data_IF_203764941924
#
_entry.id   IF_203764941924
#
_cell.length_a   1.000
_cell.length_b   1.000
_cell.length_c   1.000
_cell.angle_alpha   90.00
_cell.angle_beta   90.00
_cell.angle_gamma   90.00
#
_symmetry.space_group_name_H-M   'P 1'
#
loop_
_entity.id
_entity.type
_entity.pdbx_description
1 polymer ?
#
# COMPACT_ATOMS: atom_id res chain seq x y z
N UNK A 1 -19.69 -23.52 9.88
CA UNK A 1 -19.00 -24.43 8.39
C UNK A 1 -19.37 -23.35 7.25
N UNK A 2 -19.10 -22.14 6.83
CA UNK A 2 -19.45 -21.28 5.79
C UNK A 2 -18.66 -19.91 6.14
N UNK A 3 -17.15 -20.04 4.51
CA UNK A 3 -16.84 -19.08 4.26
C UNK A 3 -15.20 -19.31 3.72
N UNK A 4 -14.89 -20.64 3.10
CA UNK A 4 -13.99 -20.64 2.15
C UNK A 4 -14.37 -20.66 1.03
N UNK A 5 -15.38 -20.28 0.40
CA UNK A 5 -15.49 -19.99 -1.18
C UNK A 5 -15.52 -18.31 -1.40
N UNK A 6 -15.78 -18.03 0.13
CA UNK A 6 -16.25 -16.31 -0.10
C UNK A 6 -14.14 -15.71 0.27
N UNK A 7 -13.49 -16.11 1.03
CA UNK A 7 -12.20 -15.77 1.15
C UNK A 7 -11.56 -15.79 -0.19
N UNK A 8 -11.65 -16.56 -0.87
CA UNK A 8 -10.88 -16.67 -2.54
C UNK A 8 -11.63 -15.92 -3.31
N UNK A 9 -12.59 -15.70 -3.28
CA UNK A 9 -13.98 -15.06 -4.24
C UNK A 9 -13.10 -13.85 -3.74
N UNK A 10 -13.01 -13.07 -2.81
CA UNK A 10 -12.37 -11.88 -2.40
C UNK A 10 -11.23 -11.58 -3.07
N UNK A 11 -10.00 -12.62 -2.52
CA UNK A 11 -9.04 -12.27 -2.74
C UNK A 11 -8.62 -12.08 -4.51
N UNK A 12 -9.20 -12.73 -5.12
CA UNK A 12 -9.45 -13.09 -6.43
C UNK A 12 -10.25 -11.04 -7.13
N UNK A 13 -10.76 -11.04 -6.51
CA UNK A 13 -11.59 -9.75 -6.31
C UNK A 13 -10.64 -8.33 -6.26
N UNK A 14 -9.59 -8.70 -5.23
CA UNK A 14 -8.62 -7.52 -4.72
C UNK A 14 -7.30 -7.74 -5.55
N UNK A 15 -7.13 -8.19 -5.99
CA UNK A 15 -5.94 -8.66 -7.02
C UNK A 15 -6.53 -8.01 -8.79
N UNK A 16 -7.79 -8.47 -8.97
CA UNK A 16 -7.98 -8.02 -10.17
C UNK A 16 -8.50 -6.10 -10.26
N UNK A 17 -9.02 -6.07 -9.21
CA UNK A 17 -8.94 -4.30 -8.53
C UNK A 17 -8.18 -3.63 -8.39
N UNK A 18 -6.52 -4.31 -8.52
CA UNK A 18 -5.00 -3.94 -8.12
C UNK A 18 -4.55 -3.75 -9.91
N UNK A 19 -5.29 -4.90 -10.53
CA UNK A 19 -4.65 -4.61 -12.27
C UNK A 19 -5.88 -4.29 -12.85
N UNK A 20 -6.59 -3.81 -12.38
CA UNK A 20 -7.59 -2.68 -13.21
C UNK A 20 -7.20 -1.33 -12.78
N UNK A 21 -7.28 -0.63 -11.61
CA UNK A 21 -6.39 0.69 -11.58
C UNK A 21 -5.10 0.87 -11.94
N UNK A 22 -4.53 -0.08 -11.83
CA UNK A 22 -3.10 -0.32 -12.16
C UNK A 22 -3.13 0.06 -14.25
N UNK A 23 -3.75 -0.43 -14.09
CA UNK A 23 -3.51 -0.72 -16.08
C UNK A 23 -4.39 0.73 -16.49
N UNK A 24 -5.45 0.86 -15.80
CA UNK A 24 -6.24 2.01 -16.21
C UNK A 24 -4.98 3.65 -15.60
N UNK A 25 -4.76 3.52 -14.70
CA UNK A 25 -3.49 4.59 -14.11
C UNK A 25 -2.60 4.43 -14.87
N UNK A 26 -1.98 3.33 -15.20
CA UNK A 26 -0.61 3.24 -15.55
C UNK A 26 -0.09 3.89 -17.21
N UNK A 27 -0.73 4.53 -18.07
CA UNK A 27 -0.52 5.57 -18.97
C UNK A 27 -0.68 6.49 -18.81
N UNK A 28 -1.52 7.43 -18.20
CA UNK A 28 -1.31 8.58 -17.81
C UNK A 28 -0.30 8.73 -16.33
N UNK A 29 -0.03 7.99 -15.34
CA UNK A 29 1.29 8.62 -14.28
C UNK A 29 2.12 9.29 -14.68
N UNK A 30 2.56 9.57 -15.77
CA UNK A 30 3.87 10.66 -16.19
C UNK A 30 3.33 11.93 -16.85
N UNK A 31 1.65 11.71 -16.71
CA UNK A 31 1.10 13.16 -17.79
C UNK A 31 0.96 13.94 -16.38
N UNK A 32 1.24 15.18 -16.69
CA UNK A 32 1.02 16.70 -16.05
C UNK A 32 -0.21 16.60 -15.53
N UNK A 33 -0.71 17.37 -14.69
CA UNK A 33 -1.99 17.09 -13.94
C UNK A 33 -2.77 17.71 -14.88
N UNK A 34 -2.51 19.17 -15.09
CA UNK A 34 -3.07 20.19 -15.99
C UNK A 34 -3.45 19.42 -17.58
N UNK A 35 -2.87 18.21 -18.13
CA UNK A 35 -3.21 18.04 -19.05
C UNK A 35 -3.98 16.30 -18.74
N UNK A 36 -3.64 16.00 -17.83
CA UNK A 36 -5.13 15.26 -17.39
C UNK A 36 -6.59 15.55 -17.48
N UNK A 37 -6.69 17.37 -16.84
CA UNK A 37 -7.80 17.70 -16.44
C UNK A 37 -8.45 18.27 -18.15
N UNK A 38 -7.73 18.24 -19.14
CA UNK A 38 -8.35 18.87 -20.02
C UNK A 38 -8.27 17.08 -20.97
N UNK A 39 -8.24 15.83 -20.59
CA UNK A 39 -8.80 14.60 -21.06
C UNK A 39 -10.10 14.57 -20.26
N UNK A 40 -11.47 13.94 -21.35
CA UNK A 40 -12.86 13.28 -20.82
C UNK A 40 -12.64 12.75 -20.11
N UNK A 41 -12.14 12.30 -18.61
CA UNK A 41 -12.17 11.41 -17.74
C UNK A 41 -13.68 10.55 -17.29
N UNK A 42 -14.33 11.19 -17.84
CA UNK A 42 -16.01 10.52 -17.40
C UNK A 42 -16.50 10.02 -18.17
N UNK A 43 -15.81 8.51 -17.68
CA UNK A 43 -16.40 7.40 -18.62
C UNK A 43 -14.93 6.42 -18.57
N UNK A 44 -14.82 5.30 -18.05
CA UNK A 44 -13.74 4.59 -18.53
C UNK A 44 -13.85 3.70 -19.56
N UNK A 45 -13.62 4.29 -20.73
CA UNK A 45 -13.62 3.34 -22.06
C UNK A 45 -12.24 2.02 -20.99
N UNK A 46 -12.58 1.24 -20.77
CA UNK A 46 -11.75 0.46 -20.39
C UNK A 46 -10.31 -0.01 -22.09
N UNK A 47 -9.18 0.14 -21.88
CA UNK A 47 -8.54 0.13 -22.92
C UNK A 47 -8.80 -1.35 -23.49
N UNK A 48 -8.58 -1.59 -24.76
CA UNK A 48 -8.95 -3.04 -24.99
C UNK A 48 -7.86 -4.25 -24.83
N UNK A 49 -6.64 -3.91 -24.12
CA UNK A 49 -5.77 -4.40 -23.52
C UNK A 49 -5.21 -3.78 -22.48
N UNK A 50 -5.10 -3.76 -20.90
CA UNK A 50 -4.90 -3.77 -19.74
C UNK A 50 -3.07 -3.96 -19.57
N UNK A 51 -2.45 -2.92 -19.85
CA UNK A 51 -0.60 -3.09 -19.39
C UNK A 51 -0.76 -2.18 -18.40
N UNK A 52 -0.55 -3.97 -17.14
CA UNK A 52 -0.25 -3.26 -15.49
C UNK A 52 1.56 -2.86 -15.16
N UNK A 53 1.42 -1.92 -14.34
CA UNK A 53 2.98 -1.58 -14.13
C UNK A 53 3.62 -2.40 -13.03
N UNK A 54 4.52 -2.17 -11.86
CA UNK A 54 5.31 -2.69 -10.66
C UNK A 54 4.16 -2.29 -10.04
N UNK A 55 2.96 -1.59 -9.75
CA UNK A 55 1.84 -1.66 -8.81
C UNK A 55 1.07 -3.28 -8.91
N UNK A 56 0.64 -3.75 -9.98
CA UNK A 56 0.32 -5.39 -10.18
C UNK A 56 1.43 -6.41 -9.81
N UNK A 57 2.56 -6.30 -11.14
CA UNK A 57 3.69 -7.07 -10.76
C UNK A 57 3.72 -7.24 -9.65
N UNK A 58 4.16 -6.36 -8.36
CA UNK A 58 4.79 -6.53 -6.98
C UNK A 58 4.10 -7.13 -6.46
N UNK A 59 2.66 -6.65 -6.49
CA UNK A 59 1.93 -7.33 -5.83
C UNK A 59 1.13 -8.90 -6.02
N UNK A 60 1.56 -9.21 -7.07
CA UNK A 60 1.91 -10.63 -7.92
C UNK A 60 2.86 -11.63 -7.11
N UNK A 61 4.23 -10.74 -7.15
CA UNK A 61 5.33 -11.71 -6.48
C UNK A 61 5.10 -11.69 -4.83
N UNK A 62 4.58 -10.17 -4.28
CA UNK A 62 4.10 -10.79 -3.07
C UNK A 62 3.54 -11.97 -2.36
N UNK A 63 2.03 -11.88 -3.28
CA UNK A 63 0.87 -12.84 -3.05
C UNK A 63 1.65 -14.04 -3.25
N UNK A 64 2.45 -14.43 -4.07
CA UNK A 64 3.14 -15.85 -4.44
C UNK A 64 4.21 -16.20 -3.24
N UNK A 65 4.97 -14.81 -2.79
CA UNK A 65 5.60 -15.42 -1.62
C UNK A 65 4.92 -15.70 -0.11
N UNK A 66 3.93 -15.38 -0.40
CA UNK A 66 3.13 -15.49 1.02
C UNK A 66 1.84 -16.83 0.87
N UNK A 67 2.58 -17.45 -0.38
CA UNK A 67 1.13 -18.90 0.02
C UNK A 67 1.83 -20.11 0.58
N UNK A 68 0.75 -20.48 1.44
CA UNK A 68 0.93 -21.38 2.89
C UNK A 68 1.59 -20.67 3.62
N UNK A 69 1.45 -19.25 3.91
CA UNK A 69 2.24 -18.57 4.73
C UNK A 69 1.76 -19.08 6.28
N UNK A 70 0.54 -19.62 6.45
CA UNK A 70 0.11 -19.99 7.56
C UNK A 70 1.10 -21.13 8.84
N UNK A 71 1.49 -22.12 7.68
CA UNK A 71 2.74 -22.94 7.54
C UNK A 71 4.04 -22.70 7.57
N UNK A 72 4.71 -21.17 7.56
CA UNK A 72 5.90 -20.83 7.73
C UNK A 72 6.42 -20.10 8.90
N UNK A 73 7.55 -19.93 9.34
CA UNK A 73 7.96 -18.89 10.34
C UNK A 73 8.28 -17.35 10.16
N UNK A 74 8.85 -16.43 10.57
CA UNK A 74 8.61 -14.92 9.79
C UNK A 74 9.95 -15.25 9.35
N UNK A 75 11.21 -15.99 9.81
CA UNK A 75 12.35 -15.87 8.79
C UNK A 75 12.10 -16.10 7.48
N UNK A 76 11.34 -18.02 7.22
CA UNK A 76 11.22 -18.31 6.14
C UNK A 76 10.13 -16.84 4.94
N UNK A 77 8.87 -16.64 5.48
CA UNK A 77 8.23 -15.22 5.25
C UNK A 77 9.28 -14.17 4.34
N UNK A 78 9.72 -13.79 5.68
CA UNK A 78 11.06 -12.90 5.53
C UNK A 78 12.03 -12.79 3.78
N UNK A 79 12.24 -14.08 3.70
CA UNK A 79 12.94 -14.57 3.13
C UNK A 79 12.24 -14.95 1.83
N UNK A 80 11.12 -15.28 1.84
CA UNK A 80 10.68 -15.54 0.40
C UNK A 80 10.27 -14.38 -0.34
N UNK A 81 9.40 -13.01 0.62
CA UNK A 81 9.16 -11.84 0.13
C UNK A 81 10.19 -11.32 -0.29
N UNK A 82 11.89 -11.59 0.48
CA UNK A 82 12.76 -11.00 -0.02
C UNK A 82 13.28 -11.17 -1.81
N UNK A 83 13.05 -12.79 -1.62
CA UNK A 83 13.20 -13.42 -3.26
C UNK A 83 12.28 -13.34 -4.11
N UNK A 84 11.35 -13.26 -3.51
CA UNK A 84 10.10 -12.58 -4.96
C UNK A 84 10.60 -11.39 -5.47
N UNK A 85 10.68 -9.99 -4.70
CA UNK A 85 11.58 -8.70 -4.60
C UNK A 85 12.72 -9.08 -5.84
N UNK A 86 13.58 -10.13 -5.83
CA UNK A 86 14.38 -10.07 -6.70
C UNK A 86 14.59 -10.95 -7.83
N UNK A 87 13.45 -11.72 -7.78
CA UNK A 87 12.54 -12.31 -9.12
C UNK A 87 12.16 -11.52 -9.92
N UNK A 88 11.46 -10.47 -9.28
CA UNK A 88 10.56 -9.41 -10.05
C UNK A 88 11.39 -8.63 -10.75
N UNK A 89 12.61 -7.83 -10.40
CA UNK A 89 13.94 -7.10 -10.50
C UNK A 89 14.72 -7.55 -11.91
N UNK A 90 14.92 -9.46 -12.05
CA UNK A 90 15.52 -9.37 -13.06
C UNK A 90 14.02 -9.90 -13.85
N UNK A 91 13.14 -10.13 -13.86
CA UNK A 91 12.25 -10.19 -15.35
C UNK A 91 12.36 -9.31 -15.66
N UNK A 92 12.16 -9.58 -16.92
CA UNK A 92 12.34 -9.44 -18.78
C UNK A 92 11.00 -8.49 -18.60
N UNK A 93 10.32 -8.53 -18.52
CA UNK A 93 8.98 -7.92 -18.23
C UNK A 93 8.45 -6.66 -17.41
N UNK A 94 9.21 -6.50 -16.69
CA UNK A 94 9.66 -5.64 -15.56
C UNK A 94 9.06 -4.22 -16.11
N UNK A 95 8.06 -3.01 -15.60
CA UNK A 95 7.35 -2.15 -15.50
C UNK A 95 7.52 -1.60 -14.75
N UNK A 96 8.02 0.02 -14.62
CA UNK A 96 7.25 0.88 -14.11
C UNK A 96 8.25 1.35 -12.89
N UNK A 97 9.10 0.46 -12.45
CA UNK A 97 9.65 0.56 -11.09
C UNK A 97 10.41 1.77 -10.82
N UNK A 98 10.10 2.08 -9.17
CA UNK A 98 10.05 3.34 -8.80
C UNK A 98 11.72 3.81 -8.50
N UNK A 99 11.85 4.93 -8.14
CA UNK A 99 13.48 5.54 -7.80
C UNK A 99 13.71 4.49 -6.29
N UNK A 100 12.86 4.66 -5.71
CA UNK A 100 13.30 4.17 -4.79
C UNK A 100 13.32 2.12 -4.31
N UNK A 101 11.90 1.71 -4.66
CA UNK A 101 12.22 0.23 -5.16
C UNK A 101 13.45 0.17 -5.84
N UNK A 102 13.94 0.92 -6.65
CA UNK A 102 14.93 0.28 -7.81
C UNK A 102 16.28 0.36 -6.76
N UNK A 103 16.35 1.10 -6.14
CA UNK A 103 17.36 1.60 -5.02
C UNK A 103 17.88 0.62 -4.30
N UNK A 104 16.39 0.44 -3.19
CA UNK A 104 16.17 -0.91 -2.40
C UNK A 104 16.54 -2.32 -2.66
N UNK A 105 16.18 -2.40 -4.16
CA UNK A 105 16.21 -3.60 -4.74
C UNK A 105 17.84 -3.79 -5.45
N UNK A 106 18.66 -2.77 -6.25
CA UNK A 106 19.76 -3.10 -6.06
C UNK A 106 20.62 -3.34 -5.01
N UNK A 107 20.78 -2.79 -4.23
CA UNK A 107 21.32 -3.06 -2.73
C UNK A 107 20.97 -4.31 -2.32
N UNK A 108 20.20 -4.78 -2.18
CA UNK A 108 19.78 -6.25 -1.85
C UNK A 108 20.31 -7.19 -2.74
N UNK A 109 20.14 -6.97 -4.32
CA UNK A 109 20.91 -8.00 -5.34
C UNK A 109 22.17 -7.68 -4.65
N UNK A 110 23.20 -6.79 -4.54
CA UNK A 110 24.44 -6.64 -3.74
C UNK A 110 24.49 -7.52 -2.69
N UNK A 111 23.42 -8.28 -2.30
CA UNK A 111 23.77 -8.83 -1.03
C UNK A 111 23.85 -8.03 0.59
N UNK A 112 23.17 -6.74 0.22
CA UNK A 112 22.99 -6.34 1.48
C UNK A 112 21.97 -6.96 2.55
N UNK A 113 22.02 -6.94 3.34
CA UNK A 113 20.55 -7.03 4.28
C UNK A 113 19.65 -6.02 4.24
N UNK A 114 17.85 -6.73 4.54
CA UNK A 114 17.03 -5.89 4.16
C UNK A 114 17.05 -4.37 4.69
N UNK A 115 17.61 -4.50 6.29
CA UNK A 115 17.64 -3.11 6.40
C UNK A 115 18.71 -2.22 6.29
N UNK A 116 19.68 -3.00 5.41
CA UNK A 116 20.88 -2.08 4.84
C UNK A 116 20.51 -1.37 3.02
N UNK A 117 19.36 -2.51 2.72
CA UNK A 117 18.97 -2.10 1.50
C UNK A 117 17.74 -0.86 1.47
N UNK A 118 17.27 -0.73 2.42
CA UNK A 118 15.79 0.12 2.97
C UNK A 118 16.52 1.30 2.34
N UNK A 119 15.48 2.29 1.52
CA UNK A 119 16.06 3.56 1.39
C UNK A 119 15.16 4.76 2.45
N UNK A 120 15.93 4.52 3.71
CA UNK A 120 15.48 4.86 5.39
C UNK A 120 14.46 6.01 5.30
N UNK A 121 14.39 7.10 4.84
CA UNK A 121 13.83 8.24 4.76
C UNK A 121 12.81 8.30 3.56
N UNK A 122 12.41 7.41 3.03
CA UNK A 122 11.75 7.18 1.85
C UNK A 122 10.20 7.22 2.07
N UNK A 123 9.33 8.14 2.06
CA UNK A 123 7.69 8.02 2.02
C UNK A 123 6.77 8.08 0.87
N UNK A 124 7.42 7.51 -0.34
CA UNK A 124 6.77 7.32 -1.72
C UNK A 124 6.18 6.15 -1.35
N UNK A 125 4.76 6.23 -2.37
CA UNK A 125 3.45 5.37 -2.48
C UNK A 125 4.28 3.82 -2.81
N UNK A 126 5.48 3.33 -3.02
CA UNK A 126 5.28 2.29 -3.53
C UNK A 126 5.50 0.97 -2.92
N UNK A 127 5.04 1.83 -1.48
CA UNK A 127 5.22 0.65 0.11
C UNK A 127 3.51 0.17 0.34
N UNK A 128 3.02 0.64 -0.04
CA UNK A 128 0.96 1.08 -0.26
C UNK A 128 0.77 -0.10 -1.48
N UNK A 129 0.92 0.15 -2.70
CA UNK A 129 0.81 -0.21 -3.89
C UNK A 129 0.55 -1.85 -3.76
N UNK A 130 1.33 -2.10 -3.31
CA UNK A 130 1.87 -3.83 -3.38
C UNK A 130 0.65 -4.63 -2.14
N UNK A 131 0.30 -4.19 -1.13
CA UNK A 131 -0.08 -4.34 0.05
C UNK A 131 -0.99 -5.01 -0.11
N UNK A 132 -1.78 -5.39 -0.63
CA UNK A 132 -3.16 -6.64 -0.63
C UNK A 132 -3.18 -7.46 -0.15
N UNK A 133 -2.26 -8.22 -1.14
CA UNK A 133 -2.14 -9.76 -0.44
C UNK A 133 -1.96 -10.02 1.03
N UNK A 134 -1.59 -9.08 1.96
CA UNK A 134 -1.21 -9.00 2.95
C UNK A 134 -2.79 -8.58 3.94
N UNK A 135 -3.92 -8.69 3.66
CA UNK A 135 -4.78 -8.54 4.01
C UNK A 135 -5.46 -9.83 4.35
N UNK A 136 -5.10 -10.82 3.44
CA UNK A 136 -6.01 -11.88 3.37
C UNK A 136 -4.87 -13.01 4.77
N UNK A 137 -4.24 -12.57 5.00
CA UNK A 137 -2.98 -12.97 6.05
C UNK A 137 -3.89 -13.84 7.41
N UNK A 138 -3.47 -14.74 7.88
CA UNK A 138 -4.35 -15.29 9.56
C UNK A 138 -3.63 -13.55 10.52
N UNK A 139 -4.39 -13.79 11.67
CA UNK A 139 -4.32 -13.20 12.77
C UNK A 139 -2.79 -13.18 13.13
N UNK A 140 -2.62 -12.26 13.50
CA UNK A 140 -0.87 -12.36 14.17
C UNK A 140 -0.02 -11.98 12.79
N UNK A 141 -0.03 -12.72 11.65
CA UNK A 141 0.66 -11.94 10.73
C UNK A 141 0.63 -10.64 9.59
N UNK A 142 -0.64 -10.62 9.37
CA UNK A 142 -0.94 -9.73 8.52
C UNK A 142 -0.12 -8.17 8.64
N UNK A 143 -0.37 -7.76 10.29
CA UNK A 143 -0.08 -6.59 10.59
C UNK A 143 1.94 -6.50 10.41
N UNK A 144 2.53 -7.78 10.79
CA UNK A 144 4.05 -7.66 11.01
C UNK A 144 4.57 -7.51 9.40
N UNK A 145 3.98 -8.34 8.59
CA UNK A 145 3.66 -8.55 7.25
C UNK A 145 3.56 -7.39 6.44
N UNK A 146 2.32 -6.80 6.37
CA UNK A 146 2.09 -5.20 5.80
C UNK A 146 3.15 -4.20 6.19
N UNK A 147 3.78 -4.19 7.70
CA UNK A 147 4.80 -3.04 8.00
C UNK A 147 6.40 -4.09 7.46
N UNK A 148 6.87 -4.79 7.21
CA UNK A 148 7.73 -5.13 7.37
C UNK A 148 8.28 -5.32 5.30
N UNK A 149 6.99 -5.62 4.63
CA UNK A 149 7.09 -5.95 3.04
C UNK A 149 7.28 -4.54 3.03
N UNK A 150 6.74 -3.17 3.40
CA UNK A 150 7.24 -1.79 3.16
C UNK A 150 8.14 -1.15 3.77
N UNK A 151 8.86 -1.55 4.65
CA UNK A 151 9.96 -0.97 5.10
C UNK A 151 11.31 -2.04 4.45
N UNK A 152 11.43 -3.07 4.10
CA UNK A 152 12.12 -3.60 2.92
C UNK A 152 12.90 -2.68 2.05
N UNK A 153 11.62 -2.07 1.40
CA UNK A 153 12.37 -0.94 0.34
C UNK A 153 12.13 0.88 0.75
N UNK A 154 10.94 1.01 1.65
CA UNK A 154 10.78 2.49 2.28
C UNK A 154 10.35 2.56 3.58
N UNK A 155 11.72 2.92 3.72
CA UNK A 155 11.91 2.71 5.40
C UNK A 155 11.19 4.48 6.12
N UNK A 156 10.75 5.25 5.56
CA UNK A 156 10.17 5.91 5.73
C UNK A 156 8.58 5.46 6.84
N UNK A 157 8.46 5.93 7.98
CA UNK A 157 7.82 5.84 8.80
C UNK A 157 6.22 5.86 8.51
N UNK A 158 5.80 7.20 7.35
CA UNK A 158 4.54 7.29 7.39
C UNK A 158 4.94 6.48 6.17
N UNK A 159 5.21 5.97 5.25
CA UNK A 159 5.06 4.90 3.84
C UNK A 159 4.88 3.37 4.79
N UNK A 160 5.85 3.08 5.91
CA UNK A 160 5.31 1.49 6.40
C UNK A 160 3.60 1.72 7.51
N UNK A 161 3.43 3.15 8.29
CA UNK A 161 2.25 3.30 8.60
C UNK A 161 1.46 3.05 7.87
N UNK A 162 1.29 3.48 6.16
CA UNK A 162 0.09 3.97 5.39
C UNK A 162 0.26 2.56 4.73
N UNK A 163 1.33 1.76 4.56
CA UNK A 163 0.91 0.25 3.99
C UNK A 163 -0.10 -0.80 5.37
N UNK A 164 0.66 -0.87 6.43
CA UNK A 164 -0.26 -1.10 7.34
C UNK A 164 -1.31 -0.63 7.64
N UNK A 165 -2.16 0.18 7.74
CA UNK A 165 -3.38 0.89 7.42
C UNK A 165 -4.27 0.51 6.23
N UNK A 166 -3.56 0.49 4.83
CA UNK A 166 -4.23 0.32 4.46
C UNK A 166 -4.54 -1.28 3.98
N UNK A 167 -3.55 -2.36 4.60
CA UNK A 167 -4.11 -3.76 4.76
C UNK A 167 -5.02 -3.73 5.49
N UNK A 168 -5.38 -2.67 6.78
CA UNK A 168 -6.34 -3.10 7.72
C UNK A 168 -7.63 -2.54 7.47
N UNK A 169 -7.60 -1.16 6.33
CA UNK A 169 -8.88 -1.14 5.58
C UNK A 169 -9.71 -1.97 4.61
N UNK A 170 -8.57 -2.74 3.94
CA UNK A 170 -9.17 -3.57 3.00
C UNK A 170 -9.21 -4.91 4.05
N UNK A 171 -8.67 -5.18 4.68
CA UNK A 171 -9.21 -6.38 5.87
C UNK A 171 -10.47 -6.18 6.32
N UNK A 172 -11.11 -4.88 6.99
CA UNK A 172 -12.22 -4.42 7.24
C UNK A 172 -12.91 -4.58 6.81
N UNK A 173 -12.67 -4.15 5.00
CA UNK A 173 -13.94 -4.59 3.83
C UNK A 173 -13.93 -5.98 3.92
N UNK A 174 -13.13 -6.92 3.15
CA UNK A 174 -13.10 -8.33 3.78
C UNK A 174 -13.94 -9.18 4.12
N UNK A 175 -14.15 -8.48 5.50
CA UNK A 175 -14.21 -9.02 6.98
C UNK A 175 -15.43 -8.89 7.15
N UNK A 176 -16.15 -7.75 6.54
CA UNK A 176 -17.43 -7.27 6.93
C UNK A 176 -18.24 -8.20 6.13
N UNK A 177 -19.85 -8.22 7.07
CA UNK A 177 -20.75 -8.79 7.03
C UNK A 177 -21.61 -8.20 5.27
N UNK A 178 -21.82 -6.59 5.26
CA UNK A 178 -21.81 -6.07 4.40
C UNK A 178 -20.82 -5.18 3.84
N UNK A 179 -19.75 -5.47 2.76
CA UNK A 179 -18.62 -4.61 2.55
C UNK A 179 -19.51 -3.27 1.52
N UNK A 180 -20.54 -3.18 1.02
CA UNK A 180 -20.92 -2.23 0.37
C UNK A 180 -21.08 -0.92 1.71
N UNK A 181 -21.62 -1.54 2.58
CA UNK A 181 -22.45 -0.33 4.12
C UNK A 181 -20.56 -0.38 4.84
N UNK A 182 -20.27 -0.79 4.66
CA UNK A 182 -18.61 -0.04 5.04
C UNK A 182 -17.62 1.45 4.13
N UNK A 183 -18.26 0.56 2.75
CA UNK A 183 -17.48 1.87 1.63
C UNK A 183 -18.45 2.80 1.83
N UNK A 184 -19.92 2.77 1.84
CA UNK A 184 -21.20 3.82 1.96
C UNK A 184 -20.73 4.68 2.97
N UNK A 185 -20.44 3.88 4.42
CA UNK A 185 -20.61 4.61 5.52
C UNK A 185 -19.19 5.38 5.83
N UNK A 186 -18.18 5.73 4.43
CA UNK A 186 -16.69 6.50 4.66
C UNK A 186 -15.97 5.91 5.31
N UNK A 187 -15.06 5.24 4.16
CA UNK A 187 -13.73 4.42 4.26
C UNK A 187 -12.47 5.13 4.80
N UNK A 188 -12.69 6.38 4.52
CA UNK A 188 -12.03 7.53 5.08
C UNK A 188 -12.28 7.77 6.64
N UNK A 189 -13.48 7.64 7.54
CA UNK A 189 -13.20 7.95 8.63
C UNK A 189 -12.94 6.52 9.21
N UNK A 190 -13.08 5.29 8.35
CA UNK A 190 -12.35 4.21 8.96
C UNK A 190 -11.12 4.02 9.00
N UNK A 191 -10.56 5.01 8.07
CA UNK A 191 -9.28 5.32 8.20
C UNK A 191 -8.38 6.09 9.34
N UNK A 192 -9.30 6.92 9.44
CA UNK A 192 -8.97 7.88 10.23
C UNK A 192 -9.16 7.19 11.62
N UNK A 193 -10.15 6.52 11.78
CA UNK A 193 -10.30 5.81 13.41
C UNK A 193 -9.39 4.73 13.65
N UNK A 194 -8.86 3.99 12.69
CA UNK A 194 -7.72 2.95 12.59
C UNK A 194 -6.20 3.58 12.84
N UNK A 195 -6.15 4.77 12.23
CA UNK A 195 -4.90 5.38 12.53
C UNK A 195 -5.04 6.06 13.96
N UNK A 196 -5.39 5.83 14.96
CA UNK A 196 -5.53 5.89 16.60
C UNK A 196 -5.28 4.67 17.08
N UNK A 197 -5.19 3.48 16.34
CA UNK A 197 -5.33 2.20 17.19
C UNK A 197 -3.66 1.94 17.07
N UNK A 198 -3.31 2.06 18.03
CA UNK A 198 -1.48 1.86 18.77
C UNK A 198 -1.62 0.29 18.89
N UNK A 199 -2.57 -0.78 18.88
CA UNK A 199 -2.69 -2.06 18.42
C UNK A 199 -1.80 -2.46 17.04
N UNK A 200 -2.43 -1.77 16.18
CA UNK A 200 -1.76 -1.78 14.78
C UNK A 200 -0.21 -1.95 15.07
N UNK A 201 0.38 -0.97 15.35
CA UNK A 201 1.40 -0.44 15.77
C UNK A 201 2.62 -1.61 16.21
N UNK A 202 1.66 -2.08 17.59
CA UNK A 202 2.27 -2.90 18.33
C UNK A 202 2.55 -4.27 18.05
N UNK A 203 1.62 -4.64 16.99
CA UNK A 203 1.38 -5.99 16.38
C UNK A 203 2.88 -6.56 15.60
N UNK A 204 2.97 -4.88 14.74
CA UNK A 204 3.53 -5.06 13.46
C UNK A 204 5.25 -4.13 14.05
N UNK A 205 5.37 -4.16 15.34
CA UNK A 205 6.90 -3.72 15.64
C UNK A 205 7.91 -5.38 15.56
N UNK A 206 7.45 -6.27 16.35
CA UNK A 206 8.80 -7.15 16.36
C UNK A 206 9.48 -7.36 15.29
N UNK A 207 8.52 -7.08 14.26
CA UNK A 207 9.17 -7.06 12.58
C UNK A 207 9.83 -6.17 11.97
N UNK A 208 10.40 -5.18 13.05
CA UNK A 208 10.64 -4.37 12.59
C UNK A 208 12.16 -3.85 13.39
N UNK A 209 12.75 -4.95 14.43
CA UNK A 209 13.57 -4.39 15.41
C UNK A 209 14.82 -4.22 14.80
N UNK A 210 14.97 -4.28 13.87
CA UNK A 210 16.52 -4.21 12.94
C UNK A 210 16.38 -2.78 12.17
N UNK A 211 15.19 -2.57 11.67
CA UNK A 211 15.08 -1.01 10.98
C UNK A 211 15.83 -0.01 11.69
N UNK A 212 16.87 0.44 10.19
CA UNK A 212 17.61 1.62 10.63
C UNK A 212 17.56 2.85 11.87
N UNK A 213 15.97 3.35 11.79
CA UNK A 213 15.38 4.37 12.45
C UNK A 213 14.97 3.97 14.10
N UNK A 214 14.94 2.29 14.23
CA UNK A 214 14.56 2.10 15.32
C UNK A 214 15.51 2.70 16.98
N UNK A 215 16.67 2.72 16.13
CA UNK A 215 17.64 3.71 17.64
C UNK A 215 17.60 4.91 17.70
N UNK A 216 16.66 5.56 17.04
CA UNK A 216 16.05 6.48 17.42
C UNK A 216 15.14 6.84 17.98
N UNK A 217 14.42 5.82 18.02
CA UNK A 217 12.60 5.51 18.62
C UNK A 217 13.11 4.86 19.67
N UNK A 218 12.53 4.91 21.24
CA UNK A 218 12.18 3.75 21.90
C UNK A 218 11.44 2.24 22.01
N UNK A 219 11.08 2.31 21.19
CA UNK A 219 10.47 0.90 20.51
C UNK A 219 10.54 1.42 18.80
N UNK A 220 10.37 -0.20 18.11
CA UNK A 220 9.97 -0.20 17.18
C UNK A 220 8.59 0.37 16.85
N UNK A 221 7.81 0.21 17.96
CA UNK A 221 5.92 0.48 17.72
C UNK A 221 6.42 2.02 17.90
N UNK A 222 7.01 2.87 18.08
CA UNK A 222 6.82 4.51 18.35
C UNK A 222 7.44 4.80 16.60
N UNK A 223 8.34 4.28 15.73
CA UNK A 223 8.24 4.52 14.11
C UNK A 223 6.72 4.75 13.59
N UNK A 224 5.92 3.24 13.75
CA UNK A 224 5.05 3.37 13.39
C UNK A 224 4.08 4.50 13.82
N UNK A 225 3.56 4.73 14.88
CA UNK A 225 3.36 5.93 15.88
C UNK A 225 3.46 7.22 14.98
N UNK A 226 4.53 7.61 14.90
CA UNK A 226 5.14 8.52 14.31
C UNK A 226 4.58 8.72 12.80
N UNK A 227 4.64 7.59 12.19
CA UNK A 227 4.00 7.35 11.15
C UNK A 227 2.72 7.83 10.98
N UNK A 228 1.82 7.20 11.80
CA UNK A 228 0.38 7.33 11.46
C UNK A 228 -0.12 9.01 12.06
N UNK A 229 0.82 9.37 12.84
CA UNK A 229 0.61 11.14 12.58
C UNK A 229 0.72 11.56 11.27
N UNK A 230 1.63 11.21 10.81
CA UNK A 230 1.63 12.24 9.28
C UNK A 230 0.31 11.49 8.22
N UNK A 231 0.18 9.85 8.33
CA UNK A 231 -1.47 9.35 7.55
C UNK A 231 -2.44 10.73 7.98
N UNK A 232 -2.58 10.59 8.95
CA UNK A 232 -3.65 11.48 9.96
C UNK A 232 -3.79 12.46 9.11
N UNK A 233 -2.89 13.19 9.33
CA UNK A 233 -2.59 14.56 8.35
C UNK A 233 -3.24 14.73 7.14
N UNK A 234 -2.78 13.75 6.83
CA UNK A 234 -3.49 13.60 5.18
C UNK A 234 -4.77 13.23 5.16
N UNK A 235 -5.34 12.37 5.90
CA UNK A 235 -6.59 11.43 5.81
C UNK A 235 -7.50 12.82 6.06
N UNK A 236 -6.96 13.10 7.01
CA UNK A 236 -7.89 14.73 7.68
C UNK A 236 -7.65 15.74 6.29
N UNK A 237 -7.11 15.32 5.99
CA UNK A 237 -6.84 16.98 4.71
C UNK A 237 -7.92 16.34 3.72
N UNK A 238 -7.84 15.59 3.59
CA UNK A 238 -8.88 14.75 2.35
C UNK A 238 -10.48 14.73 2.70
N UNK A 239 -10.72 14.37 3.82
CA UNK A 239 -11.64 14.59 4.67
C UNK A 239 -11.99 16.07 4.14
N UNK A 240 -11.95 16.69 4.78
CA UNK A 240 -12.35 17.98 5.00
C UNK A 240 -12.40 18.58 3.71
N UNK A 241 -11.55 17.95 2.37
CA UNK A 241 -12.03 18.99 0.97
C UNK A 241 -12.77 17.92 0.57
N UNK A 242 -13.56 16.75 1.25
CA UNK A 242 -14.54 15.83 0.47
C UNK A 242 -15.63 16.06 0.30
N UNK A 243 -16.38 17.51 0.82
CA UNK A 243 -17.67 18.00 0.47
C UNK A 243 -17.55 19.32 -0.32
N UNK A 244 -16.41 19.81 -1.15
CA UNK A 244 -16.38 20.35 -1.99
C UNK A 244 -16.33 19.69 -3.68
N UNK A 245 -15.51 18.30 -3.29
CA UNK A 245 -15.22 17.83 -4.44
C UNK A 245 -16.74 16.82 -4.56
N UNK A 246 -17.47 16.49 -3.56
CA UNK A 246 -18.85 16.39 -3.71
C UNK A 246 -19.97 17.05 -4.02
N UNK A 247 -19.61 18.25 -3.84
CA UNK A 247 -20.90 19.10 -4.86
C UNK A 247 -20.03 19.61 -6.28
N UNK A 248 -18.87 19.34 -6.47
CA UNK A 248 -18.55 19.76 -7.89
C UNK A 248 -17.76 18.85 -8.15
N UNK A 249 -17.79 17.53 -8.40
CA UNK A 249 -16.49 16.49 -8.88
C UNK A 249 -15.50 17.08 -9.87
N UNK A 250 -16.29 17.71 -10.72
CA UNK A 250 -15.72 17.96 -11.96
C UNK A 250 -15.40 19.61 -12.39
N UNK A 251 -15.54 20.29 -11.46
CA UNK A 251 -15.71 21.77 -11.09
C UNK A 251 -14.04 22.00 -11.60
N UNK A 252 -13.90 23.60 -11.86
CA UNK A 252 -12.63 24.14 -12.40
C UNK A 252 -11.60 23.99 -11.83
N UNK A 253 -11.23 23.96 -10.59
CA UNK A 253 -9.86 23.38 -10.00
C UNK A 253 -10.06 21.94 -9.39
N UNK A 254 -9.86 20.86 -10.22
CA UNK A 254 -9.81 19.38 -9.40
C UNK A 254 -8.13 19.16 -8.87
N UNK A 255 -7.62 20.32 -8.40
CA UNK A 255 -6.22 20.14 -8.00
C UNK A 255 -6.52 19.06 -6.48
N UNK A 256 -5.76 17.59 -6.75
CA UNK A 256 -5.48 17.00 -5.94
C UNK A 256 -4.24 17.66 -4.52
N UNK A 257 -3.99 18.48 -4.54
CA UNK A 257 -3.63 19.52 -3.60
C UNK A 257 -4.89 19.85 -2.30
N UNK A 258 -5.95 19.78 -2.74
CA UNK A 258 -7.01 19.32 -1.66
C UNK A 258 -6.71 18.31 -1.00
N UNK A 259 -5.85 16.88 -1.50
CA UNK A 259 -5.94 15.60 -0.68
C UNK A 259 -4.46 15.60 -0.67
N UNK A 260 -4.09 16.60 0.11
CA UNK A 260 -2.70 16.70 0.39
C UNK A 260 -1.55 16.53 -0.73
N UNK A 261 -2.09 16.48 -2.27
CA UNK A 261 -1.01 16.18 -3.60
C UNK A 261 -1.06 15.32 -4.13
N UNK A 262 -0.41 14.78 -5.25
CA UNK A 262 -0.56 13.97 -6.13
C UNK A 262 -0.09 12.41 -5.90
N UNK A 263 -0.12 12.16 -5.02
CA UNK A 263 -0.27 10.88 -4.97
C UNK A 263 1.34 9.79 -4.66
N UNK A 264 2.34 10.59 -5.14
CA UNK A 264 3.00 10.37 -4.77
C UNK A 264 3.77 9.46 -3.43
N UNK A 265 3.60 10.39 -2.79
CA UNK A 265 3.73 9.70 -1.16
C UNK A 265 2.78 8.92 -0.66
N UNK A 266 3.31 8.14 0.56
CA UNK A 266 2.17 7.16 0.58
C UNK A 266 1.02 7.58 1.52
N UNK A 267 1.20 8.56 2.24
CA UNK A 267 0.00 8.91 3.24
C UNK A 267 -0.68 9.70 1.87
N UNK A 268 -0.43 10.23 1.16
CA UNK A 268 -0.81 10.83 -0.12
C UNK A 268 -2.11 9.85 -0.98
N UNK A 269 -1.40 8.85 -1.56
CA UNK A 269 -2.04 7.61 -2.13
C UNK A 269 -2.97 7.35 -1.30
N UNK A 270 -2.96 6.93 -0.22
CA UNK A 270 -3.87 6.23 0.99
C UNK A 270 -5.50 7.46 0.91
N UNK A 271 -4.96 8.69 0.88
CA UNK A 271 -5.82 9.82 1.26
C UNK A 271 -7.01 10.14 0.10
N UNK A 272 -6.51 9.52 -1.26
CA UNK A 272 -7.07 9.93 -2.53
C UNK A 272 -7.96 8.53 -2.65
#
# INVERSE_FOLDING_TARGET
MGSTVSGVGNFRAAMLGVAYGDGWGYPNERQSYGRLTLMDLRGPELPERLIVSDDTQMTLHLAQALDGAAGKTASELQSAILAGWLAWLHDPGLRGIGRTTRTALNALDSGATWYRSTVVHSDACGAVMRVSPCAFLPEGLWQPVSAWQAATTHGGSAAIASALLAAALLRRVITADDPQQIMAGGLLHHAIDLSHDDALGSAAAPWLIDHPRTGTFDLAGDLIRTGMSTVREALQQARDATPKFLDDPWGADPSLAHFGGEGWRAPQALAC
#
